data_IF_374559882714
#
_entry.id   IF_374559882714
#
_cell.length_a   1.000
_cell.length_b   1.000
_cell.length_c   1.000
_cell.angle_alpha   90.00
_cell.angle_beta   90.00
_cell.angle_gamma   90.00
#
_symmetry.space_group_name_H-M   'P 1'
#
loop_
_entity.id
_entity.type
_entity.pdbx_description
1 polymer ?
#
# COMPACT_ATOMS: atom_id res chain seq x y z
N UNK A 1 -1.82 8.71 -16.92
CA UNK A 1 -2.41 7.67 -15.41
C UNK A 1 -3.38 9.47 -15.41
N UNK A 2 -5.06 9.17 -15.68
CA UNK A 2 -5.46 10.45 -15.23
C UNK A 2 -5.89 10.29 -13.64
N UNK A 3 -5.96 11.59 -13.42
CA UNK A 3 -5.93 12.10 -12.28
C UNK A 3 -7.07 11.49 -11.82
N UNK A 4 -7.10 11.10 -10.36
CA UNK A 4 -8.35 11.16 -9.46
C UNK A 4 -9.23 12.29 -9.50
N UNK A 5 -10.66 12.62 -10.14
CA UNK A 5 -11.38 13.77 -10.48
C UNK A 5 -12.26 13.19 -9.03
N UNK A 6 -12.34 14.24 -7.94
CA UNK A 6 -13.01 13.69 -6.77
C UNK A 6 -14.10 14.64 -7.00
N UNK A 7 -15.68 14.28 -6.39
CA UNK A 7 -16.75 14.96 -6.42
C UNK A 7 -17.02 15.49 -5.51
N UNK A 8 -17.80 16.65 -4.79
CA UNK A 8 -18.38 17.16 -3.77
C UNK A 8 -19.49 16.24 -2.56
N UNK A 9 -19.90 15.41 -3.84
CA UNK A 9 -20.67 14.34 -3.57
C UNK A 9 -20.24 13.32 -3.35
N UNK A 10 -20.75 12.64 -2.11
CA UNK A 10 -20.01 10.99 -1.73
C UNK A 10 -20.88 9.94 -2.45
N UNK A 11 -19.85 8.87 -2.88
CA UNK A 11 -20.14 7.83 -3.41
C UNK A 11 -20.07 6.46 -2.19
N UNK A 12 -20.83 5.75 -2.33
CA UNK A 12 -21.60 5.29 -1.23
C UNK A 12 -21.25 3.83 -1.54
N UNK A 13 -20.81 2.75 -1.17
CA UNK A 13 -20.67 1.54 -0.83
C UNK A 13 -20.73 0.98 0.64
N UNK A 14 -21.28 -0.33 0.18
CA UNK A 14 -21.60 -1.44 1.41
C UNK A 14 -20.31 -2.24 1.37
N UNK A 15 -19.60 -2.88 2.33
CA UNK A 15 -19.05 -4.03 2.83
C UNK A 15 -20.13 -4.88 3.13
N UNK A 16 -19.87 -5.83 2.34
CA UNK A 16 -21.14 -6.99 3.12
C UNK A 16 -20.30 -8.46 2.25
N UNK A 17 -21.34 -9.32 3.58
CA UNK A 17 -21.08 -10.58 3.62
C UNK A 17 -22.04 -11.08 2.36
N UNK A 18 -21.69 -12.52 1.55
CA UNK A 18 -22.32 -12.84 0.39
C UNK A 18 -22.13 -14.13 0.69
N UNK A 19 -22.57 -15.05 1.36
CA UNK A 19 -22.85 -16.52 1.46
C UNK A 19 -22.76 -17.14 0.45
N UNK A 20 -21.55 -18.09 0.30
CA UNK A 20 -21.05 -18.68 -1.37
C UNK A 20 -20.92 -19.91 -1.16
N UNK A 21 -21.67 -20.98 -2.07
CA UNK A 21 -21.85 -22.54 -1.89
C UNK A 21 -19.90 -22.66 -2.24
N UNK A 22 -19.50 -23.94 -1.74
CA UNK A 22 -18.40 -24.09 -2.02
C UNK A 22 -18.17 -24.86 -2.95
N UNK A 23 -18.80 -25.11 -4.32
CA UNK A 23 -18.84 -25.26 -5.81
C UNK A 23 -18.69 -23.85 -6.57
N UNK A 24 -19.25 -22.46 -5.62
CA UNK A 24 -18.79 -21.16 -5.91
C UNK A 24 -17.67 -20.36 -5.40
N UNK A 25 -16.70 -21.20 -4.55
CA UNK A 25 -15.78 -20.64 -4.13
C UNK A 25 -14.40 -20.48 -4.88
N UNK A 26 -14.35 -21.62 -5.88
CA UNK A 26 -12.99 -21.74 -6.42
C UNK A 26 -13.34 -20.16 -7.89
N UNK A 27 -14.43 -20.37 -8.16
CA UNK A 27 -14.89 -19.13 -9.26
C UNK A 27 -14.45 -17.68 -8.67
N UNK A 28 -15.64 -17.53 -7.97
CA UNK A 28 -15.05 -16.48 -6.81
C UNK A 28 -13.50 -15.88 -6.73
N UNK A 29 -13.14 -16.49 -6.37
CA UNK A 29 -11.26 -17.06 -6.29
C UNK A 29 -10.39 -16.35 -7.21
N UNK A 30 -11.05 -17.13 -8.36
CA UNK A 30 -10.33 -16.58 -9.85
C UNK A 30 -10.76 -15.45 -10.24
N UNK A 31 -11.60 -14.84 -10.08
CA UNK A 31 -12.57 -13.90 -10.87
C UNK A 31 -12.72 -13.06 -9.86
N UNK A 32 -12.10 -12.80 -8.61
CA UNK A 32 -12.85 -11.75 -7.50
C UNK A 32 -14.23 -11.32 -7.86
N UNK A 33 -14.99 -11.60 -8.39
CA UNK A 33 -16.19 -11.45 -8.47
C UNK A 33 -17.48 -12.84 -8.80
N UNK A 34 -18.96 -12.56 -7.93
CA UNK A 34 -19.79 -13.21 -7.69
C UNK A 34 -20.95 -12.69 -8.03
N UNK A 35 -21.34 -13.57 -9.21
CA UNK A 35 -22.65 -14.04 -9.69
C UNK A 35 -24.05 -13.85 -8.64
N UNK A 36 -24.66 -13.08 -7.86
CA UNK A 36 -25.60 -13.39 -7.20
C UNK A 36 -27.27 -13.98 -7.83
N UNK A 37 -28.28 -14.67 -7.40
CA UNK A 37 -29.20 -15.18 -7.71
C UNK A 37 -30.26 -13.98 -7.68
N UNK A 38 -31.24 -14.00 -8.60
CA UNK A 38 -31.85 -12.71 -8.52
C UNK A 38 -32.86 -12.94 -7.30
N UNK A 39 -33.08 -11.76 -6.37
CA UNK A 39 -33.73 -11.61 -4.76
C UNK A 39 -33.01 -12.01 -3.98
N UNK A 40 -31.31 -12.65 -3.98
CA UNK A 40 -30.72 -12.95 -2.58
C UNK A 40 -30.44 -11.57 -2.11
N UNK A 41 -30.89 -12.21 -0.79
CA UNK A 41 -30.85 -11.24 -0.06
C UNK A 41 -29.50 -10.44 0.88
N UNK A 42 -28.34 -9.98 0.70
CA UNK A 42 -27.22 -9.26 1.18
C UNK A 42 -27.12 -8.91 2.70
N UNK A 43 -26.25 -9.46 3.80
CA UNK A 43 -26.70 -8.39 4.63
C UNK A 43 -24.96 -7.51 4.24
N UNK A 44 -25.55 -6.09 4.29
CA UNK A 44 -24.13 -5.46 4.59
C UNK A 44 -23.49 -4.96 6.03
N UNK A 45 -22.54 -4.65 6.65
CA UNK A 45 -21.91 -4.84 7.44
C UNK A 45 -21.61 -3.28 7.85
N UNK A 46 -20.94 -2.30 6.84
CA UNK A 46 -20.57 -1.51 7.00
C UNK A 46 -20.96 -0.66 5.39
N UNK A 47 -21.33 1.01 5.47
CA UNK A 47 -21.81 1.67 4.55
C UNK A 47 -20.72 2.92 4.98
N UNK A 48 -19.64 3.22 3.45
CA UNK A 48 -18.66 4.03 3.72
C UNK A 48 -18.34 4.52 2.12
N UNK A 49 -18.11 5.75 2.06
CA UNK A 49 -18.11 6.42 0.91
C UNK A 49 -16.27 5.76 0.20
N UNK A 50 -16.61 5.74 -1.08
CA UNK A 50 -15.67 5.02 -1.87
C UNK A 50 -14.16 6.27 -1.73
N UNK A 51 -14.54 7.46 -1.54
CA UNK A 51 -14.05 8.45 -1.79
C UNK A 51 -12.64 9.23 -0.68
N UNK A 52 -13.66 9.40 0.31
CA UNK A 52 -13.54 10.17 1.37
C UNK A 52 -13.32 8.53 2.69
N UNK A 53 -13.41 7.91 2.52
CA UNK A 53 -13.13 6.54 3.25
C UNK A 53 -13.89 6.70 4.52
N UNK A 54 -14.65 7.40 5.04
CA UNK A 54 -15.88 7.82 6.04
C UNK A 54 -16.97 7.05 6.15
N UNK A 55 -17.72 6.58 7.04
CA UNK A 55 -18.78 5.84 7.33
C UNK A 55 -19.56 7.00 7.25
N UNK A 56 -21.08 5.91 6.61
CA UNK A 56 -22.32 7.03 6.21
C UNK A 56 -22.90 8.08 7.70
N UNK A 57 -22.58 7.19 9.38
CA UNK A 57 -23.25 7.67 10.20
C UNK A 57 -22.60 8.92 10.24
N UNK A 58 -21.41 9.61 10.19
CA UNK A 58 -20.31 10.07 10.38
C UNK A 58 -20.54 11.76 9.56
N UNK A 59 -20.74 11.37 8.21
CA UNK A 59 -20.69 12.31 7.05
C UNK A 59 -22.33 12.06 6.63
N UNK A 60 -23.13 11.81 6.90
CA UNK A 60 -24.45 12.26 6.16
C UNK A 60 -24.85 13.32 5.77
N UNK A 61 -24.66 14.56 7.35
CA UNK A 61 -24.90 15.82 6.80
C UNK A 61 -23.68 16.65 6.14
N UNK A 62 -22.42 16.27 5.53
CA UNK A 62 -21.35 16.96 5.29
C UNK A 62 -21.04 16.56 3.67
N UNK A 63 -20.31 17.39 3.07
CA UNK A 63 -19.82 17.34 1.64
C UNK A 63 -18.10 16.45 2.14
N UNK A 64 -18.19 15.60 0.80
CA UNK A 64 -17.34 15.17 0.84
C UNK A 64 -16.09 15.81 1.11
N UNK A 65 -15.32 15.18 1.92
CA UNK A 65 -13.70 15.94 2.42
C UNK A 65 -12.68 15.51 1.09
N UNK A 66 -12.58 14.39 0.17
CA UNK A 66 -11.78 14.10 -0.87
C UNK A 66 -11.95 15.28 -1.63
N UNK A 67 -12.86 16.38 -2.29
CA UNK A 67 -13.00 17.39 -3.10
C UNK A 67 -12.00 18.19 -2.73
N UNK A 68 -12.05 18.38 -0.83
CA UNK A 68 -11.56 19.34 -0.63
C UNK A 68 -10.11 19.74 0.29
N UNK A 69 -9.24 18.06 -0.10
CA UNK A 69 -8.09 17.71 0.58
C UNK A 69 -7.20 18.37 -0.25
N UNK A 70 -6.77 18.60 -1.48
CA UNK A 70 -6.82 19.17 -2.25
C UNK A 70 -5.86 20.86 -1.94
N UNK A 71 -6.77 21.19 -1.38
CA UNK A 71 -6.25 22.63 -1.12
C UNK A 71 -4.93 22.59 -0.32
N UNK A 72 -4.91 21.83 0.59
CA UNK A 72 -3.80 21.80 1.64
C UNK A 72 -2.83 21.50 0.65
N UNK A 73 -2.20 20.97 0.08
CA UNK A 73 -1.30 20.37 -0.64
C UNK A 73 -0.68 21.63 -2.03
N UNK A 74 -0.89 22.91 -1.54
CA UNK A 74 -0.07 23.79 -2.61
C UNK A 74 1.26 23.70 -2.05
N UNK A 75 1.77 23.33 -2.71
CA UNK A 75 3.50 23.45 -2.65
C UNK A 75 3.68 24.75 -2.71
N UNK A 76 4.52 25.69 -1.55
CA UNK A 76 5.02 26.89 -1.98
C UNK A 76 5.75 27.27 -3.48
N UNK A 77 5.97 28.05 -4.03
CA UNK A 77 6.74 28.34 -4.67
C UNK A 77 8.21 27.76 -4.88
N UNK A 78 8.54 26.95 -6.07
CA UNK A 78 9.78 26.31 -6.39
C UNK A 78 10.68 27.27 -5.63
N UNK A 79 11.01 27.00 -4.85
CA UNK A 79 12.23 27.23 -4.51
C UNK A 79 13.55 26.60 -3.81
N UNK A 80 14.49 27.15 -3.13
CA UNK A 80 15.78 26.27 -3.08
C UNK A 80 15.12 25.48 -1.58
N UNK A 81 15.26 24.35 -1.83
CA UNK A 81 15.36 23.55 -0.79
C UNK A 81 15.74 23.75 0.94
N UNK A 82 15.23 24.91 1.49
CA UNK A 82 15.87 24.84 2.60
C UNK A 82 16.14 23.51 3.05
N UNK A 83 17.92 22.92 3.29
CA UNK A 83 18.54 22.14 4.36
C UNK A 83 17.77 22.20 5.80
N UNK A 84 16.97 21.44 6.35
CA UNK A 84 16.77 21.67 7.77
C UNK A 84 18.68 21.99 8.57
N UNK A 85 18.89 22.49 9.05
CA UNK A 85 20.00 22.33 10.10
C UNK A 85 19.88 21.20 10.93
N UNK A 86 20.81 20.34 10.60
CA UNK A 86 21.18 19.26 11.42
C UNK A 86 21.44 20.16 13.28
N UNK A 87 20.39 20.11 13.55
CA UNK A 87 20.74 20.59 14.97
C UNK A 87 21.36 19.55 15.45
N UNK A 88 22.60 19.96 16.16
CA UNK A 88 23.08 18.62 17.03
C UNK A 88 22.45 17.84 17.72
N UNK A 89 21.75 17.01 17.23
CA UNK A 89 21.43 15.90 17.88
C UNK A 89 22.06 15.41 19.58
N UNK A 90 22.03 15.09 20.37
CA UNK A 90 22.69 14.68 21.60
C UNK A 90 22.96 13.06 21.01
N UNK A 91 23.93 13.01 20.35
CA UNK A 91 24.44 11.35 19.96
C UNK A 91 24.57 10.31 20.84
N UNK A 92 24.67 11.33 22.27
CA UNK A 92 24.91 9.83 23.43
C UNK A 92 23.41 9.41 23.28
N UNK A 93 22.65 9.70 23.13
CA UNK A 93 21.19 8.44 23.25
C UNK A 93 20.84 8.22 21.88
N UNK A 94 21.43 7.77 21.30
CA UNK A 94 21.47 7.56 19.84
C UNK A 94 22.58 6.80 19.27
N UNK A 95 23.40 6.89 19.58
CA UNK A 95 24.09 5.43 19.57
C UNK A 95 25.12 5.84 18.01
N UNK A 96 24.88 7.11 17.27
CA UNK A 96 25.30 7.52 16.31
C UNK A 96 27.20 7.58 16.62
N UNK A 97 27.96 6.86 16.34
CA UNK A 97 29.61 7.45 16.28
C UNK A 97 29.74 7.94 15.33
N UNK A 98 30.06 9.52 15.60
CA UNK A 98 30.99 10.41 14.45
C UNK A 98 31.84 10.66 14.46
N UNK A 99 32.37 8.75 14.13
CA UNK A 99 34.01 8.84 13.69
C UNK A 99 34.43 8.07 12.70
N UNK A 100 33.84 8.39 11.31
CA UNK A 100 33.84 8.50 10.12
C UNK A 100 33.80 9.65 9.40
N UNK A 101 34.06 10.80 9.73
CA UNK A 101 34.46 11.56 8.41
C UNK A 101 36.12 11.82 8.88
N UNK A 102 36.74 10.65 7.47
CA UNK A 102 37.92 11.40 6.75
C UNK A 102 38.05 9.83 6.06
N UNK A 103 38.34 10.17 4.55
CA UNK A 103 39.09 9.84 4.07
C UNK A 103 39.02 8.09 3.55
N UNK A 104 38.55 7.53 2.53
CA UNK A 104 39.43 6.49 1.53
C UNK A 104 38.23 6.42 0.28
N UNK A 105 38.64 6.62 -0.93
CA UNK A 105 38.38 5.81 -1.99
C UNK A 105 38.61 4.60 -2.32
N UNK A 106 37.88 3.55 -2.27
CA UNK A 106 38.13 2.36 -2.88
C UNK A 106 37.06 1.63 -3.59
N UNK A 107 37.45 1.71 -5.06
CA UNK A 107 36.01 0.98 -5.70
C UNK A 107 35.88 -0.38 -5.39
N UNK A 108 34.76 -1.21 -4.70
CA UNK A 108 34.52 -2.56 -4.64
C UNK A 108 34.63 -3.35 -6.08
N UNK A 109 35.71 -3.73 -6.46
CA UNK A 109 36.24 -5.23 -7.41
C UNK A 109 35.05 -5.82 -7.63
N UNK A 110 34.74 -5.59 -8.39
CA UNK A 110 34.10 -6.68 -9.31
C UNK A 110 34.53 -7.96 -9.09
N UNK A 111 33.74 -8.68 -8.63
CA UNK A 111 33.45 -10.14 -9.07
C UNK A 111 34.46 -11.24 -8.32
N UNK A 112 34.32 -12.09 -6.90
CA UNK A 112 34.73 -13.34 -6.11
C UNK A 112 33.54 -13.90 -7.15
N UNK A 113 33.96 -15.02 -8.30
CA UNK A 113 33.58 -16.26 -8.66
C UNK A 113 34.14 -16.96 -7.89
N UNK A 114 32.90 -17.49 -7.54
CA UNK A 114 32.96 -18.86 -6.56
C UNK A 114 32.82 -20.21 -7.51
N UNK A 115 33.76 -21.25 -7.62
CA UNK A 115 33.90 -21.90 -8.08
C UNK A 115 32.59 -22.81 -7.77
N UNK A 116 31.64 -23.88 -9.09
CA UNK A 116 31.83 -25.39 -9.33
C UNK A 116 31.40 -26.03 -7.56
N UNK A 117 30.60 -26.34 -7.41
CA UNK A 117 29.89 -28.15 -7.60
C UNK A 117 28.75 -28.65 -8.44
N UNK A 118 29.12 -29.54 -9.16
CA UNK A 118 27.77 -30.41 -10.02
C UNK A 118 27.79 -31.87 -8.65
N UNK A 119 26.26 -32.23 -8.45
CA UNK A 119 25.91 -33.73 -8.67
C UNK A 119 25.06 -33.78 -7.05
N UNK A 120 24.30 -34.27 -7.09
CA UNK A 120 23.30 -35.33 -6.32
C UNK A 120 22.41 -35.47 -7.65
N UNK A 121 22.37 -36.87 -8.44
CA UNK A 121 21.36 -37.51 -8.63
C UNK A 121 20.29 -38.27 -7.72
N UNK A 122 18.78 -37.87 -7.61
CA UNK A 122 17.95 -38.84 -6.69
C UNK A 122 17.42 -39.80 -7.70
N UNK A 123 18.10 -40.67 -7.99
CA UNK A 123 17.17 -42.19 -8.69
C UNK A 123 17.27 -42.94 -7.83
N UNK A 124 15.98 -43.56 -7.46
CA UNK A 124 15.17 -44.27 -6.53
C UNK A 124 13.96 -44.84 -7.38
N UNK A 125 13.81 -46.14 -7.56
CA UNK A 125 12.54 -46.94 -8.17
C UNK A 125 11.91 -47.34 -6.66
N UNK A 126 10.50 -48.00 -7.32
CA UNK A 126 10.41 -49.29 -6.88
C UNK A 126 9.66 -48.51 -5.27
N UNK A 127 8.29 -48.97 -4.97
CA UNK A 127 7.44 -50.05 -5.86
C UNK A 127 5.47 -49.40 -5.93
#
# INVERSE_FOLDING_TARGET
MPLPEYSPTHVWVGAATVPITQRKVRRAYLRQSVRTVKDTKITILEIYCEQCRRPYDDVQDELCSAAQSSKHLKGGPIGVRQKRAHYKHNCALLGCDLSSADDDAEEPSLFDDHDDQPEEEIGQEAV
#
